data_IF_932985031311
#
_entry.id   IF_932985031311
#
_cell.length_a   1.000
_cell.length_b   1.000
_cell.length_c   1.000
_cell.angle_alpha   90.00
_cell.angle_beta   90.00
_cell.angle_gamma   90.00
#
_symmetry.space_group_name_H-M   'P 1'
#
loop_
_entity.id
_entity.type
_entity.pdbx_description
1 polymer ?
#
# COMPACT_ATOMS: atom_id res chain seq x y z
N UNK A 1 4.41 5.42 -6.39
CA UNK A 1 5.18 3.77 -7.12
C UNK A 1 3.99 3.42 -8.24
N UNK A 2 4.80 2.96 -9.44
CA UNK A 2 4.32 3.17 -10.47
C UNK A 2 3.75 3.94 -11.51
N UNK A 3 4.54 5.09 -11.21
CA UNK A 3 4.35 6.51 -11.87
C UNK A 3 3.15 7.21 -11.67
N UNK A 4 2.48 6.53 -10.39
CA UNK A 4 1.06 6.82 -9.79
C UNK A 4 1.75 7.64 -8.53
N UNK A 5 1.33 8.98 -8.08
CA UNK A 5 1.34 9.38 -6.71
C UNK A 5 0.54 9.24 -6.09
N UNK A 6 0.33 8.84 -4.80
CA UNK A 6 -1.25 8.16 -4.19
C UNK A 6 -1.27 9.70 -3.81
N UNK A 7 -2.59 9.50 -3.68
CA UNK A 7 -4.11 10.88 -3.23
C UNK A 7 -4.93 9.85 -2.26
N UNK A 8 -4.75 10.38 -0.82
CA UNK A 8 -6.40 9.57 0.00
C UNK A 8 -7.41 10.55 -0.83
N UNK A 9 -8.57 9.97 -0.32
CA UNK A 9 -9.94 11.15 0.09
C UNK A 9 -10.66 10.69 1.33
N UNK A 10 -10.34 11.75 1.95
CA UNK A 10 -10.56 11.07 3.83
C UNK A 10 -12.03 11.22 3.50
N UNK A 11 -12.90 11.63 3.02
CA UNK A 11 -14.16 11.81 2.84
C UNK A 11 -14.38 10.62 1.59
N UNK A 12 -13.80 9.78 0.86
CA UNK A 12 -13.80 8.63 -0.08
C UNK A 12 -12.75 7.34 0.62
N UNK A 13 -12.85 6.85 1.16
CA UNK A 13 -11.64 6.00 1.91
C UNK A 13 -11.96 4.73 1.13
N UNK A 14 -10.97 4.22 0.56
CA UNK A 14 -10.52 3.22 -0.55
C UNK A 14 -11.94 1.96 0.04
N UNK A 15 -11.67 1.30 1.54
CA UNK A 15 -12.24 0.35 2.08
C UNK A 15 -14.40 0.49 1.84
N UNK A 16 -14.75 1.53 1.32
CA UNK A 16 -16.40 2.19 1.37
C UNK A 16 -16.29 0.85 -0.02
N UNK A 17 -15.58 1.13 -0.85
CA UNK A 17 -15.50 0.63 -2.47
C UNK A 17 -15.06 -0.53 -2.62
N UNK A 18 -14.25 -1.39 -1.35
CA UNK A 18 -13.63 -2.97 -1.10
C UNK A 18 -15.00 -3.54 -1.02
N UNK A 19 -16.34 -2.78 -0.68
CA UNK A 19 -17.61 -4.52 -0.71
C UNK A 19 -18.31 -4.66 -2.20
N UNK A 20 -17.73 -3.62 -3.29
CA UNK A 20 -18.40 -3.29 -4.60
C UNK A 20 -17.46 -3.41 -5.53
N UNK A 21 -18.63 -3.25 -6.92
CA UNK A 21 -17.92 -3.04 -8.09
C UNK A 21 -17.45 -1.82 -8.35
N UNK A 22 -17.33 -0.64 -7.57
CA UNK A 22 -16.98 0.59 -7.51
C UNK A 22 -15.73 0.43 -7.26
N UNK A 23 -15.07 -0.32 -6.84
CA UNK A 23 -13.67 -0.59 -6.59
C UNK A 23 -12.77 0.01 -7.94
N UNK A 24 -13.21 -0.47 -9.16
CA UNK A 24 -12.31 -0.44 -10.37
C UNK A 24 -12.45 1.07 -11.27
N UNK A 25 -13.67 1.65 -10.30
CA UNK A 25 -13.72 3.10 -10.77
C UNK A 25 -13.25 4.28 -10.19
N UNK A 26 -12.40 3.73 -8.85
CA UNK A 26 -11.21 4.61 -8.09
C UNK A 26 -10.66 5.71 -9.09
N UNK A 27 -10.13 6.78 -8.80
CA UNK A 27 -9.38 7.62 -9.19
C UNK A 27 -7.64 7.01 -9.46
N UNK A 28 -7.13 6.67 -10.54
CA UNK A 28 -5.73 6.12 -10.45
C UNK A 28 -4.44 6.65 -9.17
N UNK A 29 -4.70 7.39 -8.80
CA UNK A 29 -4.07 8.27 -7.21
C UNK A 29 -4.42 7.27 -6.32
N UNK A 30 -5.61 6.68 -6.23
CA UNK A 30 -6.21 5.54 -5.15
C UNK A 30 -4.61 4.41 -4.99
N UNK A 31 -4.03 4.16 -6.10
CA UNK A 31 -2.71 3.40 -6.69
C UNK A 31 -2.86 1.59 -5.85
N UNK A 32 -4.50 1.51 -6.20
CA UNK A 32 -5.02 0.31 -5.86
C UNK A 32 -4.59 -1.03 -6.56
N UNK A 33 -4.25 -1.87 -5.80
CA UNK A 33 -3.78 -3.26 -6.20
C UNK A 33 -4.81 -4.15 -5.88
N UNK A 34 -5.62 -4.52 -6.12
CA UNK A 34 -6.49 -5.77 -5.96
C UNK A 34 -5.96 -7.35 -5.87
N UNK A 35 -5.70 -8.23 -5.52
CA UNK A 35 -5.33 -9.17 -5.47
C UNK A 35 -5.88 -10.58 -5.86
N UNK A 36 -6.85 -9.90 -5.96
CA UNK A 36 -8.35 -10.66 -5.89
C UNK A 36 -8.29 -12.19 -5.66
N UNK A 37 -8.51 -13.63 -5.91
CA UNK A 37 -8.52 -14.28 -4.90
C UNK A 37 -6.89 -15.19 -4.95
N UNK A 38 -5.81 -14.88 -4.86
CA UNK A 38 -4.41 -15.08 -4.96
C UNK A 38 -4.50 -15.43 -3.36
N UNK A 39 -3.61 -16.29 -2.89
CA UNK A 39 -2.89 -17.05 -1.63
C UNK A 39 -1.80 -16.61 -1.34
N UNK A 40 -1.14 -15.76 -2.75
CA UNK A 40 0.06 -15.43 -2.05
C UNK A 40 0.80 -14.25 -2.82
N UNK A 41 1.32 -13.56 -2.39
CA UNK A 41 1.51 -12.09 -3.05
C UNK A 41 3.00 -11.93 -3.10
N UNK A 42 3.85 -11.71 -3.90
CA UNK A 42 5.14 -11.51 -4.19
C UNK A 42 5.02 -10.52 -5.49
N UNK A 43 5.93 -9.23 -4.73
CA UNK A 43 6.03 -7.87 -4.79
C UNK A 43 7.77 -7.29 -4.91
N UNK A 44 8.04 -7.04 -6.18
CA UNK A 44 9.06 -6.69 -6.34
C UNK A 44 9.14 -5.15 -6.85
N UNK A 45 9.97 -4.75 -6.15
CA UNK A 45 9.98 -3.30 -5.92
C UNK A 45 11.18 -2.26 -6.45
N UNK A 46 10.98 -1.54 -7.33
CA UNK A 46 12.49 -0.65 -7.84
C UNK A 46 12.86 0.33 -7.05
N UNK A 47 13.82 1.00 -6.93
CA UNK A 47 14.13 2.04 -6.41
C UNK A 47 15.24 2.52 -7.34
N UNK A 48 15.37 3.98 -8.46
CA UNK A 48 15.65 4.63 -8.55
C UNK A 48 16.37 5.58 -8.15
N UNK A 49 16.27 6.31 -7.38
CA UNK A 49 16.63 7.32 -6.38
C UNK A 49 17.52 7.06 -5.82
N UNK A 50 19.01 7.72 -5.11
CA UNK A 50 19.70 7.60 -4.49
C UNK A 50 19.37 7.81 -2.82
N UNK A 51 18.34 7.77 -2.39
CA UNK A 51 17.92 7.61 -0.93
C UNK A 51 17.48 6.32 -0.59
N UNK A 52 17.65 5.82 0.65
CA UNK A 52 16.92 4.72 0.76
C UNK A 52 15.73 5.05 1.09
N UNK A 53 14.82 4.05 1.32
CA UNK A 53 13.23 3.83 1.27
C UNK A 53 12.89 2.66 2.68
N UNK A 54 12.70 2.91 3.87
CA UNK A 54 11.91 1.92 4.74
C UNK A 54 10.56 1.32 3.86
N UNK A 55 10.56 0.16 3.58
CA UNK A 55 9.55 0.04 3.50
C UNK A 55 7.99 -1.09 4.25
N UNK A 56 7.16 -0.50 4.76
CA UNK A 56 6.39 -1.00 5.19
C UNK A 56 4.68 -1.75 4.37
N UNK A 57 4.90 -2.47 4.94
CA UNK A 57 3.48 -3.51 4.33
C UNK A 57 2.45 -3.32 5.67
N UNK A 58 1.27 -2.94 5.61
CA UNK A 58 0.13 -2.77 6.83
C UNK A 58 -0.41 -4.39 6.77
N UNK A 59 -1.24 -5.05 7.67
CA UNK A 59 -2.08 -6.19 7.64
C UNK A 59 -0.97 -7.40 7.82
N UNK A 60 1.02 -7.52 7.28
CA UNK A 60 1.05 -8.41 7.48
C UNK A 60 2.80 -7.96 7.81
N UNK A 61 3.48 -9.17 8.27
CA UNK A 61 4.47 -9.57 8.08
C UNK A 61 4.91 -10.03 7.34
N UNK A 62 6.19 -9.28 6.13
CA UNK A 62 6.54 -9.85 5.03
C UNK A 62 7.97 -10.54 4.94
N UNK A 63 7.94 -11.42 4.04
CA UNK A 63 9.41 -12.59 4.17
C UNK A 63 10.11 -11.48 3.22
N UNK A 64 11.72 -11.30 3.58
CA UNK A 64 11.88 -10.98 2.39
C UNK A 64 13.47 -11.60 1.84
N UNK A 65 12.69 -12.09 0.48
CA UNK A 65 13.36 -12.89 -0.59
C UNK A 65 14.38 -12.60 -1.30
N UNK A 66 14.74 -11.25 -1.63
CA UNK A 66 15.87 -11.11 -2.20
C UNK A 66 16.17 -9.53 -2.18
N UNK A 67 17.36 -8.65 -1.97
CA UNK A 67 17.43 -7.60 -1.96
C UNK A 67 18.75 -7.20 -2.67
N UNK A 68 19.25 -6.66 -3.61
CA UNK A 68 20.46 -6.05 -4.53
C UNK A 68 20.46 -5.36 -5.26
N UNK A 69 21.26 -4.84 -5.85
CA UNK A 69 21.76 -3.91 -6.95
C UNK A 69 21.16 -4.39 -8.64
N UNK A 70 20.98 -3.35 -9.44
CA UNK A 70 20.54 -3.82 -10.59
C UNK A 70 18.85 -4.36 -11.01
N UNK A 71 18.59 -4.96 -11.76
CA UNK A 71 17.32 -5.63 -11.87
C UNK A 71 17.71 -6.98 -12.02
N UNK A 72 16.05 -7.03 -10.94
CA UNK A 72 15.93 -8.67 -10.13
C UNK A 72 15.83 -9.71 -11.53
N UNK A 73 16.90 -10.08 -11.16
CA UNK A 73 16.84 -11.91 -12.15
C UNK A 73 16.06 -13.34 -12.04
N UNK A 74 15.16 -12.98 -11.22
CA UNK A 74 14.16 -14.02 -10.96
C UNK A 74 14.66 -14.68 -9.34
N UNK A 75 16.02 -14.31 -9.06
CA UNK A 75 16.80 -15.46 -8.23
C UNK A 75 15.67 -15.17 -6.48
N UNK A 76 15.45 -16.28 -5.79
CA UNK A 76 15.38 -16.01 -4.93
C UNK A 76 15.99 -16.42 -3.92
N UNK A 77 16.94 -15.85 -2.97
CA UNK A 77 18.26 -16.13 -2.27
C UNK A 77 18.10 -16.57 -0.29
N UNK A 78 16.91 -16.16 -0.23
CA UNK A 78 16.43 -16.86 0.71
C UNK A 78 15.08 -17.51 0.97
N UNK A 79 15.10 -18.88 0.53
CA UNK A 79 13.98 -19.91 0.01
C UNK A 79 13.77 -20.45 1.49
N UNK A 80 14.80 -20.06 2.52
CA UNK A 80 14.37 -21.25 3.48
C UNK A 80 14.04 -20.71 4.60
N UNK A 81 13.28 -20.59 5.27
CA UNK A 81 12.89 -19.36 6.40
C UNK A 81 13.02 -18.16 6.68
N UNK A 82 12.85 -17.52 5.89
CA UNK A 82 13.49 -15.97 5.57
C UNK A 82 13.08 -15.52 6.74
N UNK A 83 13.62 -13.68 6.45
CA UNK A 83 13.59 -13.09 7.61
C UNK A 83 12.01 -12.74 7.47
N UNK A 84 11.40 -12.44 8.49
CA UNK A 84 10.23 -11.84 8.28
C UNK A 84 9.59 -10.80 9.36
N UNK A 85 8.96 -9.81 8.44
CA UNK A 85 8.87 -8.36 9.86
C UNK A 85 7.58 -7.60 8.52
N UNK A 86 7.25 -6.46 9.00
CA UNK A 86 6.42 -5.45 8.39
C UNK A 86 6.96 -4.37 8.32
N UNK A 87 8.38 -4.01 8.23
CA UNK A 87 8.99 -2.91 7.84
C UNK A 87 10.98 -3.41 7.09
N UNK A 88 10.98 -3.53 5.95
CA UNK A 88 12.74 -3.60 5.29
C UNK A 88 12.88 -2.52 4.47
N UNK A 89 14.48 -2.03 4.90
CA UNK A 89 14.62 -0.67 4.29
C UNK A 89 15.50 -1.56 2.57
N UNK A 90 14.90 -0.46 1.77
CA UNK A 90 14.97 -0.48 0.39
C UNK A 90 16.71 0.53 0.29
N UNK A 91 17.55 -0.25 -0.21
CA UNK A 91 18.66 0.72 -0.47
C UNK A 91 18.79 1.61 -1.51
N UNK A 92 19.59 2.71 -1.44
CA UNK A 92 19.67 3.62 -2.41
C UNK A 92 20.12 2.89 -4.02
N UNK A 93 19.81 3.57 -4.95
CA UNK A 93 19.79 3.37 -6.58
C UNK A 93 21.67 3.45 -6.29
N UNK A 94 22.30 3.21 -7.35
CA UNK A 94 24.17 3.38 -7.56
C UNK A 94 23.83 4.36 -8.53
N UNK A 95 23.02 4.18 -9.49
CA UNK A 95 22.62 5.75 -10.31
C UNK A 95 21.16 5.91 -10.90
N UNK A 96 21.08 6.68 -11.34
CA UNK A 96 19.73 7.30 -12.42
C UNK A 96 19.43 5.78 -13.27
N UNK A 97 20.44 4.96 -13.43
CA UNK A 97 20.00 3.76 -14.49
C UNK A 97 20.17 2.70 -14.19
N UNK A 98 20.44 2.10 -12.89
CA UNK A 98 20.51 1.30 -12.28
C UNK A 98 20.26 1.47 -11.00
N UNK A 99 19.23 0.51 -10.83
CA UNK A 99 18.15 0.16 -9.38
C UNK A 99 18.79 -0.09 -8.48
N UNK A 100 18.09 -0.05 -7.24
CA UNK A 100 18.19 -1.23 -6.34
C UNK A 100 16.73 -1.87 -6.63
N UNK A 101 17.08 -2.82 -5.90
CA UNK A 101 15.45 -4.03 -5.76
C UNK A 101 15.28 -4.65 -4.53
N UNK A 102 14.18 -4.87 -4.17
CA UNK A 102 13.08 -5.19 -2.78
C UNK A 102 12.62 -6.22 -3.39
N UNK A 103 12.59 -7.90 -3.14
CA UNK A 103 11.68 -8.77 -3.07
C UNK A 103 11.27 -9.39 -2.07
N UNK A 104 9.47 -9.14 -2.01
CA UNK A 104 9.34 -9.40 -0.75
C UNK A 104 7.93 -10.41 -0.82
N UNK A 105 7.30 -10.91 -0.23
CA UNK A 105 6.51 -12.17 -0.31
C UNK A 105 5.60 -12.19 1.03
N UNK A 106 4.42 -12.49 0.92
CA UNK A 106 3.17 -12.72 1.75
C UNK A 106 2.00 -13.71 1.71
N UNK A 107 1.62 -14.17 2.56
CA UNK A 107 0.88 -14.92 2.24
C UNK A 107 -0.43 -14.04 2.03
N UNK A 108 -1.98 -14.06 1.63
CA UNK A 108 -2.52 -13.52 1.31
C UNK A 108 -3.72 -14.07 1.92
N UNK A 109 -3.70 -13.92 3.63
CA UNK A 109 -4.93 -14.91 3.92
C UNK A 109 -5.46 -13.77 5.15
N UNK A 110 -5.17 -12.39 5.04
CA UNK A 110 -6.18 -10.96 5.98
C UNK A 110 -6.92 -10.52 5.09
N UNK A 111 -7.92 -10.45 4.79
CA UNK A 111 -9.30 -9.69 4.03
C UNK A 111 -8.62 -8.29 4.55
N UNK A 112 -8.68 -7.27 3.58
CA UNK A 112 -8.87 -5.93 4.25
C UNK A 112 -7.83 -5.40 2.93
N UNK A 113 -7.72 -3.83 3.17
CA UNK A 113 -7.17 -2.24 2.30
C UNK A 113 -6.17 -2.36 3.28
N UNK A 114 -4.65 -2.81 2.66
CA UNK A 114 -3.17 -2.54 3.16
C UNK A 114 -2.55 -1.48 2.69
N UNK A 115 -1.79 -0.68 2.81
CA UNK A 115 -1.16 0.33 2.88
C UNK A 115 0.11 -0.50 2.57
N UNK A 116 1.16 -0.58 1.45
CA UNK A 116 1.92 -0.82 1.03
C UNK A 116 2.73 1.13 0.68
N UNK A 117 4.21 1.15 1.53
CA UNK A 117 4.78 2.66 1.26
C UNK A 117 6.01 2.73 2.10
N UNK A 118 6.49 4.05 1.77
CA UNK A 118 7.79 4.33 2.94
C UNK A 118 7.25 4.66 3.63
N UNK A 119 7.64 4.73 4.89
CA UNK A 119 7.50 5.03 6.58
C UNK A 119 8.32 6.14 6.54
N UNK A 120 9.15 6.73 5.65
CA UNK A 120 9.68 8.05 5.73
C UNK A 120 8.15 9.36 5.48
N UNK A 121 7.91 10.15 6.72
CA UNK A 121 6.61 10.64 6.46
C UNK A 121 6.99 11.85 5.17
N UNK A 122 7.78 12.88 5.06
CA UNK A 122 8.22 13.41 3.60
C UNK A 122 7.90 12.43 2.38
N UNK A 123 8.32 11.47 2.28
CA UNK A 123 8.03 10.38 1.06
C UNK A 123 6.51 9.68 1.08
N UNK A 124 6.17 9.42 2.51
CA UNK A 124 4.49 9.11 2.65
C UNK A 124 3.63 10.20 1.93
N UNK A 125 3.72 11.35 2.65
CA UNK A 125 3.14 12.47 2.36
C UNK A 125 3.23 12.71 1.03
N UNK A 126 4.56 12.41 0.15
CA UNK A 126 4.91 13.23 -1.20
C UNK A 126 4.00 11.41 -2.43
N UNK A 127 3.14 10.92 -1.43
CA UNK A 127 2.44 9.69 -2.23
C UNK A 127 3.26 8.32 -2.59
N UNK A 128 4.70 8.22 -1.95
CA UNK A 128 5.25 7.32 -2.12
C UNK A 128 4.33 5.61 -1.45
N UNK A 129 3.12 5.57 -1.45
CA UNK A 129 2.50 4.52 -1.22
C UNK A 129 1.54 3.88 -2.30
N UNK A 130 1.07 2.83 -2.34
CA UNK A 130 0.21 1.80 -3.24
C UNK A 130 -0.81 1.06 -1.96
N UNK A 131 -1.53 1.05 -2.29
CA UNK A 131 -2.89 0.43 -1.41
C UNK A 131 -3.34 -1.27 -2.31
N UNK A 132 -2.91 -1.95 -1.66
CA UNK A 132 -3.05 -3.61 -1.68
C UNK A 132 -4.55 -3.62 -1.18
N UNK A 133 -5.33 -4.46 -1.93
CA UNK A 133 -6.70 -4.76 -1.80
C UNK A 133 -6.62 -6.02 -1.65
N UNK A 134 -6.95 -6.82 -0.49
CA UNK A 134 -6.63 -8.44 -0.36
C UNK A 134 -8.00 -9.28 -0.16
N UNK A 135 -8.08 -10.60 -1.35
CA UNK A 135 -9.52 -11.51 -0.63
C UNK A 135 -10.78 -10.20 -0.39
N UNK A 136 -10.96 -9.93 -1.49
CA UNK A 136 -12.16 -8.79 -1.77
C UNK A 136 -13.67 -9.61 -1.55
N UNK A 137 -13.67 -10.76 -1.84
CA UNK A 137 -15.22 -11.46 -1.85
C UNK A 137 -15.33 -11.58 -0.66
N UNK A 138 -14.38 -11.78 0.72
CA UNK A 138 -14.37 -12.15 1.95
C UNK A 138 -14.48 -11.08 3.17
N UNK A 139 -13.97 -9.72 2.43
CA UNK A 139 -14.36 -8.59 3.35
C UNK A 139 -15.74 -8.14 3.80
N UNK A 140 -16.75 -8.56 2.75
CA UNK A 140 -18.32 -7.87 3.21
C UNK A 140 -18.36 -9.60 4.86
N UNK A 141 -17.51 -10.37 4.53
CA UNK A 141 -18.18 -11.00 5.99
C UNK A 141 -17.42 -11.35 6.93
N UNK A 142 -16.21 -10.59 6.86
CA UNK A 142 -15.45 -10.41 7.80
C UNK A 142 -15.64 -8.86 8.26
N UNK A 143 -15.57 -7.85 8.10
CA UNK A 143 -16.07 -6.16 8.22
C UNK A 143 -17.89 -6.25 8.70
N UNK A 144 -18.56 -6.96 8.64
CA UNK A 144 -19.99 -6.79 8.67
C UNK A 144 -20.41 -5.88 9.86
N UNK A 145 -19.52 -5.75 10.92
CA UNK A 145 -19.82 -5.21 11.98
C UNK A 145 -19.04 -3.82 12.38
N UNK A 146 -17.90 -3.95 11.62
CA UNK A 146 -17.41 -2.49 11.41
C UNK A 146 -17.92 -1.71 10.45
N UNK A 147 -19.05 -1.70 9.36
CA UNK A 147 -19.80 -0.68 8.84
C UNK A 147 -20.98 0.01 10.24
N UNK A 148 -20.92 -0.30 10.92
CA UNK A 148 -21.83 -0.06 12.17
C UNK A 148 -20.54 1.07 13.00
N UNK A 149 -19.43 0.95 12.99
CA UNK A 149 -18.63 2.04 13.45
C UNK A 149 -17.95 3.17 12.31
N UNK A 150 -17.63 2.52 11.63
CA UNK A 150 -17.21 3.53 10.06
C UNK A 150 -18.24 4.74 9.72
N UNK A 151 -19.16 3.71 9.42
CA UNK A 151 -20.62 5.31 8.84
C UNK A 151 -20.23 6.03 9.90
N UNK A 152 -20.59 6.32 11.18
CA UNK A 152 -20.66 7.39 11.72
C UNK A 152 -19.77 8.63 11.87
N UNK A 153 -18.43 8.14 11.89
CA UNK A 153 -16.67 8.79 11.34
C UNK A 153 -16.79 9.24 10.54
N UNK A 154 -17.52 8.48 9.05
CA UNK A 154 -17.60 9.25 7.55
C UNK A 154 -18.73 10.50 7.88
N UNK A 155 -19.54 10.30 8.22
CA UNK A 155 -20.37 10.95 8.54
C UNK A 155 -20.28 12.80 9.43
N UNK A 156 -19.50 12.50 10.51
CA UNK A 156 -18.84 13.64 11.13
C UNK A 156 -17.73 14.28 9.94
N UNK A 157 -17.15 13.48 10.09
CA UNK A 157 -15.80 14.14 9.31
C UNK A 157 -16.63 14.62 8.04
N UNK A 158 -17.21 14.16 6.89
CA UNK A 158 -18.06 15.12 6.08
C UNK A 158 -18.94 16.03 6.93
N UNK A 159 -19.53 16.03 7.45
CA UNK A 159 -20.14 17.38 8.59
C UNK A 159 -19.22 18.51 8.89
N UNK A 160 -18.18 17.67 9.52
CA UNK A 160 -17.01 18.69 9.26
C UNK A 160 -16.31 19.28 8.35
N UNK A 161 -16.04 18.64 7.04
CA UNK A 161 -15.28 19.32 6.39
C UNK A 161 -16.21 20.17 5.84
N UNK A 162 -17.23 20.21 5.67
CA UNK A 162 -18.24 20.90 4.94
C UNK A 162 -18.38 22.62 5.73
N UNK A 163 -17.88 22.69 6.85
CA UNK A 163 -17.94 24.14 7.96
C UNK A 163 -17.42 25.03 7.30
N UNK A 164 -16.00 24.80 6.54
CA UNK A 164 -15.45 25.97 6.15
C UNK A 164 -14.19 25.60 5.18
N UNK A 165 -13.27 26.73 5.07
CA UNK A 165 -11.81 26.41 4.35
C UNK A 165 -11.33 25.84 5.25
N UNK A 166 -11.38 23.63 5.65
CA UNK A 166 -10.10 23.55 5.67
C UNK A 166 -8.66 23.91 4.92
N UNK A 167 -7.48 23.55 5.81
CA UNK A 167 -5.79 23.82 4.97
C UNK A 167 -6.44 22.89 4.06
N UNK A 168 -6.36 23.66 2.89
CA UNK A 168 -5.93 22.18 1.73
C UNK A 168 -5.29 21.46 2.11
N UNK A 169 -5.87 20.39 1.56
CA UNK A 169 -4.85 18.85 1.92
C UNK A 169 -3.12 19.12 1.19
N UNK A 170 -2.32 19.16 1.68
CA UNK A 170 -1.23 19.68 0.47
C UNK A 170 -0.22 18.49 -0.13
N UNK A 171 -0.65 17.40 0.64
CA UNK A 171 0.03 16.44 1.04
C UNK A 171 -0.93 14.85 -0.07
N UNK A 172 -0.72 13.86 0.41
CA UNK A 172 -1.17 12.63 -0.33
C UNK A 172 -2.24 12.25 1.28
N UNK A 173 -2.10 12.61 2.09
CA UNK A 173 -3.33 12.59 2.96
C UNK A 173 -2.70 11.36 4.29
N UNK A 174 -1.76 10.61 3.99
CA UNK A 174 -0.45 9.57 4.48
C UNK A 174 0.49 9.82 5.39
#
# INVERSE_FOLDING_TARGET
MNNVSFRADFNDPVLNHAFDSTLKTLPINRNVWNLGTATEARVVIYNYNDAPHPIHLHGHNMQVLNLGMGKWDGSIVRASNPQRRDVQVMPPAPSATVPSFLVIQWTANNPGVWALHCHFAWHSSLGLVTTVVERQSLMQSVLQNAAMTISPVCQNWNAFTQKGPLLSDTDSGL
#
